data_IF_026433608998
#
_entry.id   IF_026433608998
#
_cell.length_a   1.000
_cell.length_b   1.000
_cell.length_c   1.000
_cell.angle_alpha   90.00
_cell.angle_beta   90.00
_cell.angle_gamma   90.00
#
_symmetry.space_group_name_H-M   'P 1'
#
loop_
_entity.id
_entity.type
_entity.pdbx_description
1 polymer ?
#
# COMPACT_ATOMS: atom_id res chain seq x y z
N UNK A 1 -16.65 -4.10 -27.53
CA UNK A 1 -14.70 -3.35 -27.11
C UNK A 1 -15.86 -2.92 -25.63
N UNK A 2 -15.24 -3.50 -24.56
CA UNK A 2 -15.58 -2.49 -23.39
C UNK A 2 -14.59 -1.79 -23.16
N UNK A 3 -14.96 -0.18 -23.10
CA UNK A 3 -14.22 0.93 -22.43
C UNK A 3 -13.16 0.08 -21.57
N UNK A 4 -11.93 0.53 -21.62
CA UNK A 4 -11.15 0.22 -20.50
C UNK A 4 -11.21 0.90 -19.62
N UNK A 5 -11.73 0.87 -18.10
CA UNK A 5 -11.65 1.28 -16.99
C UNK A 5 -10.67 1.54 -16.37
N UNK A 6 -10.67 3.10 -15.73
CA UNK A 6 -9.36 3.84 -15.60
C UNK A 6 -9.83 3.47 -13.87
N UNK A 7 -9.07 2.57 -13.24
CA UNK A 7 -9.02 2.23 -11.71
C UNK A 7 -8.01 2.98 -11.05
N UNK A 8 -8.52 4.01 -10.01
CA UNK A 8 -7.63 4.51 -8.80
C UNK A 8 -7.01 3.17 -8.25
N UNK A 9 -5.65 4.03 -7.68
CA UNK A 9 -5.09 2.72 -6.29
C UNK A 9 -3.92 3.51 -5.72
N UNK A 10 -4.17 3.36 -4.41
CA UNK A 10 -3.14 4.13 -3.69
C UNK A 10 -2.42 3.53 -3.08
N UNK A 11 -1.30 3.81 -2.09
CA UNK A 11 -0.62 3.15 -1.14
C UNK A 11 -0.65 4.18 -0.35
N UNK A 12 -1.26 3.37 1.35
CA UNK A 12 -1.57 4.06 2.44
C UNK A 12 -0.58 3.40 3.23
N UNK A 13 -0.89 4.27 4.31
CA UNK A 13 0.37 4.06 5.34
C UNK A 13 0.05 4.67 6.53
N UNK A 14 0.06 3.52 7.74
CA UNK A 14 -1.29 3.63 9.19
C UNK A 14 -0.04 3.81 9.82
N UNK A 15 -0.45 4.40 11.13
CA UNK A 15 0.61 4.07 12.66
C UNK A 15 0.14 3.03 13.00
N UNK A 16 1.24 2.57 13.39
CA UNK A 16 0.84 1.25 14.32
C UNK A 16 1.12 1.48 16.05
N UNK A 17 0.27 1.51 16.63
CA UNK A 17 0.06 1.50 18.31
C UNK A 17 1.46 1.33 18.84
N UNK A 18 1.49 1.89 19.77
CA UNK A 18 3.24 2.27 20.34
C UNK A 18 3.93 1.04 21.09
N UNK A 19 3.02 0.05 20.82
CA UNK A 19 3.65 -1.43 21.42
C UNK A 19 4.36 -2.61 20.73
N UNK A 20 4.95 -2.24 19.19
CA UNK A 20 6.16 -3.54 18.59
C UNK A 20 7.16 -2.22 18.72
N UNK A 21 8.01 -2.84 19.50
CA UNK A 21 10.05 -2.46 19.25
C UNK A 21 10.81 -3.12 18.86
N UNK A 22 9.98 -4.05 18.12
CA UNK A 22 11.03 -4.72 16.48
C UNK A 22 10.13 -4.81 14.97
N UNK A 23 9.22 -3.84 14.73
CA UNK A 23 8.60 -4.78 13.70
C UNK A 23 7.90 -3.33 13.13
N UNK A 24 8.31 -2.19 12.96
CA UNK A 24 7.99 -0.85 11.91
C UNK A 24 7.02 -0.22 12.89
N UNK A 25 7.29 1.43 12.72
CA UNK A 25 5.98 2.00 13.43
C UNK A 25 5.21 2.13 12.57
N UNK A 26 4.87 1.65 11.46
CA UNK A 26 4.03 1.83 10.09
C UNK A 26 3.93 0.96 9.36
N UNK A 27 2.83 0.57 9.27
CA UNK A 27 1.58 -0.35 8.52
C UNK A 27 1.36 0.05 6.86
N UNK A 28 1.61 -1.06 5.87
CA UNK A 28 1.31 -0.58 4.47
C UNK A 28 0.33 -1.45 3.71
N UNK A 29 -0.76 -0.74 2.95
CA UNK A 29 -1.75 -1.42 2.29
C UNK A 29 -1.91 -1.06 1.26
N UNK A 30 -2.52 -1.47 0.21
CA UNK A 30 -2.91 -1.25 -1.10
C UNK A 30 -4.20 -0.80 -1.04
N UNK A 31 -4.64 0.55 -1.08
CA UNK A 31 -6.25 0.88 -1.08
C UNK A 31 -7.08 1.00 -2.70
N UNK A 32 -7.74 0.40 -2.65
CA UNK A 32 -8.84 0.48 -4.11
C UNK A 32 -10.09 1.36 -3.87
N UNK A 33 -10.34 2.96 -4.20
CA UNK A 33 -11.49 2.85 -4.25
C UNK A 33 -12.85 2.52 -5.21
N UNK A 34 -14.12 2.36 -4.58
CA UNK A 34 -14.90 2.23 -5.20
C UNK A 34 -15.32 2.27 -7.03
N UNK A 35 -15.44 2.03 -7.34
CA UNK A 35 -16.29 2.91 -8.48
C UNK A 35 -18.18 3.88 -8.26
N UNK A 36 -18.72 2.92 -7.28
CA UNK A 36 -20.17 2.34 -6.59
C UNK A 36 -19.95 4.00 -5.56
N UNK A 37 -18.77 4.32 -5.32
CA UNK A 37 -18.31 5.46 -4.71
C UNK A 37 -17.89 6.50 -5.21
N UNK A 38 -17.58 6.80 -6.73
CA UNK A 38 -17.57 8.02 -7.35
C UNK A 38 -15.90 7.68 -7.30
N UNK A 39 -15.21 6.64 -6.66
CA UNK A 39 -13.18 6.49 -6.30
C UNK A 39 -13.09 7.56 -5.03
N UNK A 40 -14.04 7.80 -4.35
CA UNK A 40 -14.18 8.77 -3.17
C UNK A 40 -12.95 8.18 -2.20
N UNK A 41 -12.02 8.62 -1.29
CA UNK A 41 -11.41 8.30 -0.40
C UNK A 41 -11.99 8.18 0.77
N UNK A 42 -12.69 9.49 0.98
CA UNK A 42 -13.46 9.53 2.18
C UNK A 42 -15.16 8.73 2.36
N UNK A 43 -15.05 7.55 1.42
CA UNK A 43 -15.96 7.05 1.05
C UNK A 43 -15.40 5.27 1.17
N UNK A 44 -16.16 4.19 1.31
CA UNK A 44 -15.87 2.98 1.61
C UNK A 44 -15.26 2.50 0.29
N UNK A 45 -13.79 1.82 0.71
CA UNK A 45 -13.08 1.34 -0.02
C UNK A 45 -12.31 -0.26 0.15
N UNK A 46 -11.87 -0.72 -1.00
CA UNK A 46 -11.62 -2.41 -0.90
C UNK A 46 -9.76 -1.76 -0.49
N UNK A 47 -9.47 -2.60 1.21
CA UNK A 47 -8.30 -2.70 1.74
C UNK A 47 -7.55 -3.65 1.53
N UNK A 48 -6.14 -4.05 1.17
CA UNK A 48 -5.32 -4.88 1.26
C UNK A 48 -4.26 -4.62 1.62
N UNK A 49 -3.55 -5.74 2.59
CA UNK A 49 -2.44 -5.83 3.85
C UNK A 49 -2.47 -6.88 3.88
N UNK A 50 -1.16 -7.55 4.73
CA UNK A 50 -0.95 -8.02 5.48
C UNK A 50 -0.55 -8.14 6.54
N UNK A 51 -0.24 -8.96 7.55
CA UNK A 51 0.09 -8.27 9.08
C UNK A 51 0.73 -10.10 9.63
N UNK A 52 1.92 -9.67 10.19
CA UNK A 52 3.06 -11.08 10.79
C UNK A 52 1.14 -11.64 11.85
N UNK A 53 1.16 -13.13 11.81
CA UNK A 53 0.32 -13.88 12.67
C UNK A 53 0.51 -13.56 14.02
N UNK A 54 -0.28 -13.69 15.23
CA UNK A 54 0.18 -13.43 16.75
C UNK A 54 1.22 -14.29 17.14
N UNK A 55 1.54 -15.07 16.42
CA UNK A 55 2.65 -16.35 16.78
C UNK A 55 3.99 -15.32 16.88
N UNK A 56 4.62 -15.62 17.92
CA UNK A 56 6.03 -15.07 18.58
C UNK A 56 6.76 -15.23 17.74
N UNK A 57 6.72 -16.19 16.69
CA UNK A 57 7.97 -16.50 15.35
C UNK A 57 7.78 -16.17 14.29
N UNK A 58 8.24 -14.70 14.47
CA UNK A 58 8.50 -13.75 13.32
C UNK A 58 9.36 -14.41 11.84
N UNK A 59 10.11 -15.70 12.35
CA UNK A 59 11.28 -16.47 11.48
C UNK A 59 10.22 -17.68 10.63
N UNK A 60 9.07 -17.85 10.68
CA UNK A 60 8.68 -18.62 10.28
C UNK A 60 7.60 -18.19 8.83
N UNK A 61 7.72 -16.51 8.53
CA UNK A 61 6.60 -16.54 7.13
C UNK A 61 5.63 -16.49 7.31
N UNK A 62 4.77 -16.46 8.63
CA UNK A 62 3.61 -16.81 9.09
C UNK A 62 3.11 -14.96 9.22
N UNK A 63 2.65 -15.30 7.95
CA UNK A 63 1.78 -13.60 6.98
C UNK A 63 0.51 -14.40 7.01
N UNK A 64 -0.71 -13.63 7.72
CA UNK A 64 -2.07 -13.33 7.47
C UNK A 64 -2.36 -12.25 6.05
N UNK A 65 -3.00 -12.58 5.18
CA UNK A 65 -4.04 -11.59 3.94
C UNK A 65 -5.19 -11.20 5.04
N UNK A 66 -5.20 -9.74 5.02
CA UNK A 66 -6.41 -9.15 5.70
C UNK A 66 -6.74 -8.51 4.61
N UNK A 67 -8.11 -8.93 3.84
CA UNK A 67 -8.73 -7.86 2.91
C UNK A 67 -10.28 -7.81 3.79
N UNK A 68 -10.10 -5.61 4.01
CA UNK A 68 -11.07 -5.12 4.58
C UNK A 68 -11.84 -3.96 3.66
N UNK A 69 -12.88 -4.62 4.01
CA UNK A 69 -14.45 -3.15 2.82
C UNK A 69 -14.65 -3.09 3.71
N UNK A 70 -14.98 -1.53 3.70
CA UNK A 70 -15.57 -0.82 4.75
C UNK A 70 -15.12 0.55 4.63
N UNK A 71 -15.98 1.62 5.34
CA UNK A 71 -15.55 2.96 5.97
C UNK A 71 -15.18 2.85 7.02
N UNK A 72 -14.16 2.05 7.60
CA UNK A 72 -13.81 2.08 9.66
C UNK A 72 -13.39 2.80 9.41
N UNK A 73 -13.21 3.94 10.50
CA UNK A 73 -12.54 5.42 10.98
C UNK A 73 -11.16 5.20 11.32
N UNK A 74 -11.02 3.59 12.16
CA UNK A 74 -10.34 3.04 12.50
C UNK A 74 -8.82 3.53 11.74
N UNK A 75 -9.33 2.91 10.66
CA UNK A 75 -7.79 3.12 9.85
C UNK A 75 -7.85 4.56 9.13
N UNK A 76 -8.36 5.60 8.88
CA UNK A 76 -8.89 6.77 9.09
C UNK A 76 -7.98 7.36 9.69
N UNK A 77 -8.53 7.24 11.40
CA UNK A 77 -7.72 7.57 12.52
C UNK A 77 -6.26 7.76 12.75
N UNK A 78 -5.78 6.48 12.05
CA UNK A 78 -4.16 6.10 12.12
C UNK A 78 -3.64 6.27 10.11
N UNK A 79 -4.53 6.73 10.07
CA UNK A 79 -3.90 7.07 8.47
C UNK A 79 -2.91 8.08 8.45
N UNK A 80 -1.65 8.29 8.16
CA UNK A 80 -0.66 8.56 8.28
C UNK A 80 -0.42 9.74 7.07
N UNK A 81 -0.45 8.39 5.87
CA UNK A 81 -0.11 9.34 4.37
C UNK A 81 -0.99 7.99 3.12
N UNK A 82 -1.33 8.65 2.20
CA UNK A 82 -1.35 8.24 1.18
C UNK A 82 -0.40 9.16 0.07
N UNK A 83 -0.06 7.36 -0.78
CA UNK A 83 0.70 8.04 -2.12
C UNK A 83 -0.22 7.51 -3.59
N UNK A 84 -0.81 8.48 -4.22
CA UNK A 84 -1.45 8.13 -5.59
C UNK A 84 -0.40 7.43 -6.48
N UNK A 85 -0.81 6.09 -6.71
CA UNK A 85 0.18 5.58 -8.39
C UNK A 85 -0.80 5.88 -9.50
N UNK A 86 0.11 5.53 -10.68
CA UNK A 86 -0.43 5.66 -11.72
C UNK A 86 -1.54 4.96 -11.97
N UNK A 87 -2.91 5.44 -12.64
CA UNK A 87 -4.21 4.38 -12.01
C UNK A 87 -3.96 2.92 -12.94
N UNK A 88 -4.27 2.22 -12.58
CA UNK A 88 -4.84 0.74 -13.36
C UNK A 88 -6.08 0.67 -14.83
N UNK A 89 -5.49 0.05 -15.61
CA UNK A 89 -6.34 0.11 -16.68
C UNK A 89 -6.92 -1.30 -16.72
N UNK A 90 -7.76 -2.01 -15.54
CA UNK A 90 -8.35 -2.96 -15.44
C UNK A 90 -9.59 -2.58 -14.71
N UNK A 91 -10.12 -3.42 -14.81
CA UNK A 91 -11.73 -3.53 -13.70
C UNK A 91 -11.02 -3.05 -12.32
N UNK A 92 -12.19 -2.76 -11.42
CA UNK A 92 -11.91 -2.41 -10.01
C UNK A 92 -12.15 -4.28 -9.45
N UNK A 93 -13.11 -5.18 -10.25
CA UNK A 93 -13.58 -6.39 -9.94
C UNK A 93 -11.92 -7.00 -10.45
N UNK A 94 -11.37 -6.54 -11.35
CA UNK A 94 -9.94 -7.75 -11.06
C UNK A 94 -9.10 -7.27 -10.80
N UNK A 95 -8.70 -5.64 -10.34
CA UNK A 95 -7.67 -5.75 -9.50
C UNK A 95 -8.06 -6.03 -7.60
N UNK A 96 -9.25 -6.31 -7.31
CA UNK A 96 -9.56 -7.10 -6.37
C UNK A 96 -9.16 -8.10 -6.41
N UNK A 97 -9.55 -9.09 -7.45
CA UNK A 97 -9.85 -10.39 -7.06
C UNK A 97 -8.05 -10.74 -7.29
N UNK A 98 -7.28 -10.11 -8.12
CA UNK A 98 -6.09 -10.49 -7.92
C UNK A 98 -5.34 -9.80 -6.75
N UNK A 99 -5.28 -8.99 -6.00
CA UNK A 99 -5.16 -8.52 -4.44
C UNK A 99 -5.61 -9.66 -3.72
N UNK A 100 -6.72 -9.97 -3.64
CA UNK A 100 -6.95 -10.98 -2.77
C UNK A 100 -6.55 -12.59 -3.34
N UNK A 101 -5.85 -12.71 -4.24
CA UNK A 101 -5.00 -13.88 -4.35
C UNK A 101 -4.08 -13.79 -3.97
N UNK A 102 -3.38 -12.81 -4.18
CA UNK A 102 -1.88 -12.27 -3.53
C UNK A 102 -1.39 -13.20 -2.27
N UNK A 103 -0.51 -14.04 -2.27
CA UNK A 103 -0.13 -14.69 -1.42
C UNK A 103 0.20 -14.12 -0.23
N UNK A 104 0.11 -14.36 1.54
CA UNK A 104 0.23 -13.16 1.92
C UNK A 104 1.70 -13.35 2.42
N UNK A 105 2.32 -14.64 2.24
CA UNK A 105 3.78 -14.65 3.01
C UNK A 105 4.98 -14.83 1.81
N UNK A 106 5.88 -14.89 1.65
CA UNK A 106 7.07 -14.83 1.04
C UNK A 106 7.05 -15.72 -0.60
N UNK A 107 6.70 -16.49 -0.77
CA UNK A 107 6.51 -17.65 -2.02
C UNK A 107 7.82 -17.11 -2.55
N UNK A 108 8.97 -17.25 -2.40
CA UNK A 108 9.76 -17.13 -3.31
C UNK A 108 10.60 -15.86 -3.79
N UNK A 109 9.98 -14.91 -2.84
CA UNK A 109 9.79 -13.73 -3.63
C UNK A 109 11.57 -13.23 -2.85
N UNK A 110 12.32 -12.83 -3.48
CA UNK A 110 13.88 -12.13 -2.76
C UNK A 110 13.36 -10.78 -1.69
N UNK A 111 14.03 -11.06 -0.52
CA UNK A 111 14.21 -10.41 -0.01
C UNK A 111 15.19 -9.15 -0.07
N UNK A 112 14.58 -8.22 0.19
CA UNK A 112 15.37 -6.57 -0.23
C UNK A 112 16.46 -6.50 0.62
N UNK A 113 17.45 -5.88 0.26
CA UNK A 113 18.62 -5.96 0.33
C UNK A 113 18.64 -4.89 1.87
N UNK A 114 19.23 -5.55 2.85
CA UNK A 114 19.70 -5.35 4.14
C UNK A 114 17.70 -5.55 5.25
N UNK A 115 17.47 -6.49 4.81
CA UNK A 115 16.25 -7.44 5.30
C UNK A 115 16.84 -8.38 5.93
N UNK A 116 16.20 -8.64 7.05
CA UNK A 116 16.40 -10.27 7.26
C UNK A 116 14.91 -11.28 7.39
N UNK A 117 14.10 -10.40 7.56
CA UNK A 117 12.57 -10.47 7.21
C UNK A 117 11.58 -10.63 6.70
N UNK A 118 10.73 -10.90 5.80
CA UNK A 118 9.48 -11.08 5.45
C UNK A 118 8.52 -9.70 6.00
N UNK A 119 7.86 -8.99 4.83
CA UNK A 119 7.26 -7.77 5.91
C UNK A 119 5.68 -7.13 4.55
N UNK A 120 5.07 -6.87 5.37
CA UNK A 120 3.65 -5.75 4.53
C UNK A 120 4.39 -5.30 3.82
N UNK A 121 5.41 -4.21 3.61
CA UNK A 121 6.41 -3.35 2.60
C UNK A 121 6.63 -4.38 1.25
N UNK A 122 6.95 -5.23 1.66
CA UNK A 122 7.75 -6.12 0.73
C UNK A 122 6.99 -6.79 -0.05
N UNK A 123 5.53 -7.51 0.68
CA UNK A 123 4.74 -8.23 0.08
C UNK A 123 3.37 -6.89 -0.94
N UNK A 124 3.74 -5.72 -0.74
CA UNK A 124 2.89 -4.73 -1.32
C UNK A 124 3.94 -4.53 -2.93
N UNK A 125 5.07 -4.10 -2.26
CA UNK A 125 5.90 -4.30 -3.47
C UNK A 125 5.72 -5.09 -5.19
N UNK A 126 5.95 -6.38 -4.21
CA UNK A 126 5.93 -7.36 -5.04
C UNK A 126 4.21 -7.54 -5.70
N UNK A 127 3.03 -7.00 -4.83
CA UNK A 127 1.58 -6.87 -5.74
C UNK A 127 1.75 -5.63 -6.76
N UNK A 128 2.53 -4.64 -6.54
CA UNK A 128 2.83 -3.54 -7.41
C UNK A 128 3.86 -4.03 -9.18
N UNK A 129 4.32 -5.14 -8.29
CA UNK A 129 5.26 -5.33 -9.39
C UNK A 129 4.89 -6.32 -10.24
N UNK A 130 3.98 -7.60 -10.25
CA UNK A 130 3.48 -8.08 -10.93
C UNK A 130 2.29 -7.71 -11.56
N UNK A 131 1.56 -6.42 -10.93
CA UNK A 131 0.65 -5.53 -11.82
C UNK A 131 0.95 -4.90 -12.81
N UNK A 132 2.48 -4.27 -12.72
CA UNK A 132 3.50 -4.24 -13.52
C UNK A 132 3.78 -4.53 -14.94
N UNK A 133 4.00 -5.99 -14.72
CA UNK A 133 4.31 -6.99 -15.21
C UNK A 133 3.31 -7.34 -16.06
N UNK A 134 1.93 -7.38 -15.21
CA UNK A 134 0.73 -7.46 -16.39
C UNK A 134 0.44 -6.34 -17.04
N UNK A 135 1.19 -4.99 -17.00
CA UNK A 135 0.68 -4.14 -17.95
C UNK A 135 -0.24 -2.87 -17.71
N UNK A 136 -0.87 -3.23 -16.47
CA UNK A 136 -2.03 -2.84 -15.74
C UNK A 136 -1.97 -1.01 -15.58
N UNK A 137 -0.73 -0.68 -15.31
CA UNK A 137 -0.55 0.61 -14.85
C UNK A 137 -0.36 1.57 -16.35
N UNK A 138 -1.20 2.65 -16.45
CA UNK A 138 -1.59 3.52 -17.79
C UNK A 138 -0.80 3.94 -17.85
N UNK A 139 0.55 4.21 -17.06
CA UNK A 139 1.78 4.90 -17.31
C UNK A 139 2.79 4.30 -15.84
N UNK A 140 4.16 4.07 -16.69
CA UNK A 140 5.35 3.17 -15.57
C UNK A 140 5.29 3.90 -14.08
N UNK A 141 4.96 3.57 -13.27
CA UNK A 141 5.07 4.10 -11.77
C UNK A 141 6.66 5.21 -12.03
N UNK A 142 6.51 6.30 -11.39
CA UNK A 142 7.91 7.05 -11.16
C UNK A 142 9.18 5.67 -10.33
N UNK A 143 9.98 5.36 -11.35
CA UNK A 143 10.56 4.72 -10.39
C UNK A 143 10.55 3.15 -10.53
N UNK A 144 11.00 2.38 -11.52
CA UNK A 144 11.78 1.26 -11.53
C UNK A 144 11.42 -0.41 -11.02
N UNK A 145 9.76 -0.21 -11.26
CA UNK A 145 9.27 -1.52 -10.66
C UNK A 145 9.93 -2.53 -11.69
N UNK A 146 9.75 -2.43 -12.68
CA UNK A 146 10.19 -2.73 -13.59
C UNK A 146 11.92 -3.00 -14.30
N UNK A 147 12.73 -2.55 -13.45
CA UNK A 147 14.80 -2.22 -13.41
C UNK A 147 14.71 -3.36 -12.23
N UNK A 148 13.82 -3.95 -11.96
CA UNK A 148 14.21 -4.50 -10.79
C UNK A 148 15.31 -3.99 -9.22
N UNK A 149 14.41 -2.89 -9.14
CA UNK A 149 15.21 -2.36 -8.33
C UNK A 149 14.11 -1.77 -7.15
N UNK A 150 13.56 -2.81 -6.53
CA UNK A 150 12.82 -2.81 -5.92
C UNK A 150 12.93 -2.11 -4.60
N UNK A 151 14.21 -2.15 -4.57
CA UNK A 151 15.09 -1.44 -3.14
C UNK A 151 14.94 0.28 -3.58
N UNK A 152 14.90 0.62 -4.64
CA UNK A 152 14.66 1.94 -4.83
C UNK A 152 12.80 2.15 -4.68
N UNK A 153 12.40 1.78 -4.86
CA UNK A 153 10.96 2.15 -4.92
C UNK A 153 10.67 1.40 -3.33
N UNK A 154 11.02 0.93 -2.65
CA UNK A 154 10.69 0.94 -1.37
C UNK A 154 11.56 2.39 -0.67
N UNK A 155 12.89 2.58 -1.17
CA UNK A 155 13.69 3.67 -0.56
C UNK A 155 12.78 4.90 -0.71
N UNK A 156 12.00 5.37 -1.97
CA UNK A 156 11.33 6.67 -2.29
C UNK A 156 10.11 6.18 -1.75
N UNK A 157 9.21 5.13 -1.46
CA UNK A 157 7.83 5.09 -0.27
C UNK A 157 8.16 5.55 0.67
N UNK A 158 9.36 5.01 1.13
CA UNK A 158 9.94 4.86 2.95
C UNK A 158 10.35 6.39 2.81
N UNK A 159 11.26 6.97 1.89
CA UNK A 159 11.60 8.31 2.39
C UNK A 159 11.02 8.78 2.14
N UNK A 160 9.45 8.82 1.25
CA UNK A 160 8.46 9.91 1.09
C UNK A 160 7.57 9.82 2.45
N UNK A 161 7.92 8.38 3.58
CA UNK A 161 7.04 8.10 4.16
C UNK A 161 7.87 8.67 5.51
N UNK A 162 9.07 8.48 5.65
CA UNK A 162 10.15 9.08 6.52
C UNK A 162 9.97 10.54 6.94
N UNK A 163 9.97 10.74 5.91
CA UNK A 163 10.10 12.40 5.45
C UNK A 163 8.76 13.09 6.19
N UNK A 164 7.55 12.13 5.91
CA UNK A 164 6.11 12.39 6.54
C UNK A 164 6.24 12.48 7.68
N UNK A 165 6.83 11.34 8.63
CA UNK A 165 6.98 10.87 9.76
C UNK A 165 7.58 11.93 10.19
N UNK A 166 8.86 12.47 10.22
CA UNK A 166 9.44 13.28 10.58
C UNK A 166 8.81 14.57 10.47
N UNK A 167 8.18 15.02 9.60
CA UNK A 167 7.20 16.13 9.54
C UNK A 167 6.59 16.21 10.20
N UNK A 168 5.60 15.42 10.51
CA UNK A 168 4.32 15.31 11.66
C UNK A 168 4.63 15.57 13.11
N UNK A 169 5.77 14.38 13.20
CA UNK A 169 6.34 14.91 14.52
C UNK A 169 7.13 15.93 14.70
N UNK A 170 7.54 16.48 13.92
CA UNK A 170 7.96 18.38 14.04
C UNK A 170 7.00 19.30 14.20
N UNK A 171 5.47 18.77 13.94
CA UNK A 171 4.43 20.27 14.00
C UNK A 171 4.08 20.23 12.29
N UNK A 172 4.87 19.85 11.35
CA UNK A 172 4.80 20.52 10.14
C UNK A 172 3.39 20.48 9.73
N UNK A 173 3.14 21.76 8.97
CA UNK A 173 1.42 21.66 8.09
C UNK A 173 1.51 22.22 6.99
N UNK A 174 2.55 21.56 6.18
CA UNK A 174 2.98 21.42 4.66
C UNK A 174 1.53 21.34 3.62
N UNK A 175 1.75 21.91 2.92
CA UNK A 175 1.15 21.93 1.89
C UNK A 175 0.17 20.49 1.23
N UNK A 176 -0.95 20.42 1.91
CA UNK A 176 -1.51 18.81 1.70
C UNK A 176 -2.80 19.48 1.02
N UNK A 177 -3.12 18.41 -0.10
CA UNK A 177 -4.63 18.64 -0.82
C UNK A 177 -6.11 17.83 0.03
N UNK A 178 -6.51 18.56 0.36
CA UNK A 178 -7.57 17.58 0.31
C UNK A 178 -7.95 16.95 -0.68
N UNK A 179 -8.10 15.47 -1.05
CA UNK A 179 -8.49 14.78 -2.21
C UNK A 179 -9.58 14.45 -1.52
N UNK A 180 -11.28 14.68 -1.94
CA UNK A 180 -11.82 13.76 -1.11
C UNK A 180 -12.08 13.53 0.51
N UNK A 181 -12.57 14.66 0.79
CA UNK A 181 -12.24 14.67 1.97
C UNK A 181 -10.48 14.00 2.81
N UNK A 182 -10.21 13.08 2.29
CA UNK A 182 -8.35 12.77 2.56
C UNK A 182 -7.55 13.79 2.44
N UNK A 183 -6.86 14.22 3.63
CA UNK A 183 -5.40 15.35 3.49
C UNK A 183 -4.85 14.19 2.96
N UNK A 184 -4.19 13.97 1.52
CA UNK A 184 -3.55 13.95 0.64
C UNK A 184 -2.32 14.41 0.76
N UNK A 185 -1.29 14.20 1.27
CA UNK A 185 0.14 14.98 1.61
C UNK A 185 1.23 15.07 0.24
N UNK A 186 1.16 16.46 -0.89
CA UNK A 186 1.46 16.11 -1.96
C UNK A 186 3.42 16.62 -2.18
#
# INVERSE_FOLDING_TARGET
MQQATIQPIYVSLHEMTPHNPGIGSYHWAIAIPRPSEEYRLDRPLDMFQVYASDSTDYDNDDWCSDHKTGTEPMYLDRLVGVVRLPPLVVTHEEACKFLSSEPSNREGTTLLRGRSTWSCSQWLIRCLKRMEEKGWFSSPPPLGIATGNGQAFYDDIRTKGITYEIMIMNGFAGNSTLMDGIRVLL
#
